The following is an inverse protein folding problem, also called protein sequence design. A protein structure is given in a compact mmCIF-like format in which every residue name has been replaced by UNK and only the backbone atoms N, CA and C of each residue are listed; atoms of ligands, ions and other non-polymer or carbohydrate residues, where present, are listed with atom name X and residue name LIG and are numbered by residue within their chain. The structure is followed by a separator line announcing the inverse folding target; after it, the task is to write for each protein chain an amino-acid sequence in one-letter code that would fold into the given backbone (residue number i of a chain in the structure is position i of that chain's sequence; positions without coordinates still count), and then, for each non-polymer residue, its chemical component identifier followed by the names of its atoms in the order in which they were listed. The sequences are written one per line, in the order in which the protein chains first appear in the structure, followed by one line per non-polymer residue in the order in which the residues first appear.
data_IF_351211657650
#
_entry.id   IF_351211657650
#
_cell.length_a   1.000
_cell.length_b   1.000
_cell.length_c   1.000
_cell.angle_alpha   90.00
_cell.angle_beta   90.00
_cell.angle_gamma   90.00
#
_symmetry.space_group_name_H-M   'P 1'
#
loop_
_entity.id
_entity.type
_entity.pdbx_description
1 polymer ?
#
# COMPACT_ATOMS: atom_id res chain seq x y z
N UNK A 1 -9.94 -0.53 -16.23
CA UNK A 1 -10.76 -0.72 -14.86
C UNK A 1 -12.30 -0.56 -14.59
N UNK A 2 -12.28 -0.54 -13.69
CA UNK A 2 -13.89 -0.03 -13.01
C UNK A 2 -13.58 0.73 -12.28
N UNK A 3 -14.02 2.13 -12.33
CA UNK A 3 -13.46 3.17 -11.51
C UNK A 3 -15.20 3.75 -11.11
N UNK A 4 -14.72 4.53 -9.67
CA UNK A 4 -15.70 4.72 -8.90
C UNK A 4 -15.53 6.57 -8.72
N UNK A 5 -15.63 7.16 -9.00
CA UNK A 5 -16.26 8.60 -9.43
C UNK A 5 -16.77 9.47 -8.56
N UNK A 6 -16.79 10.34 -7.47
CA UNK A 6 -17.26 10.58 -6.44
C UNK A 6 -16.88 12.22 -6.43
N UNK A 7 -18.17 12.80 -6.76
CA UNK A 7 -18.05 14.30 -6.91
C UNK A 7 -18.29 15.27 -5.95
N UNK A 8 -17.84 16.23 -5.22
CA UNK A 8 -18.18 17.06 -4.03
C UNK A 8 -18.41 18.27 -4.86
N UNK A 9 -18.96 19.34 -3.70
CA UNK A 9 -19.18 20.30 -4.36
C UNK A 9 -18.84 21.67 -4.70
N UNK A 10 -17.51 21.60 -5.68
CA UNK A 10 -17.18 22.54 -6.65
C UNK A 10 -17.65 22.79 -7.55
N UNK A 11 -17.63 24.34 -8.26
CA UNK A 11 -17.88 24.40 -9.85
C UNK A 11 -17.39 23.68 -10.74
N UNK A 12 -16.22 22.96 -10.26
CA UNK A 12 -15.26 22.47 -11.12
C UNK A 12 -16.12 21.13 -11.70
N UNK A 13 -17.22 21.15 -10.89
CA UNK A 13 -18.24 19.51 -11.26
C UNK A 13 -18.86 19.17 -12.12
N UNK A 14 -19.12 20.59 -12.82
CA UNK A 14 -19.61 20.74 -14.42
C UNK A 14 -19.18 20.35 -15.35
N UNK A 15 -17.60 19.76 -15.13
CA UNK A 15 -16.67 19.33 -16.35
C UNK A 15 -16.77 17.91 -16.18
N UNK A 16 -17.18 17.28 -14.97
CA UNK A 16 -16.66 15.83 -14.88
C UNK A 16 -17.65 14.56 -15.50
N UNK A 17 -18.24 15.31 -16.01
CA UNK A 17 -19.21 14.45 -17.02
C UNK A 17 -18.36 14.07 -18.49
N UNK A 18 -17.45 15.20 -19.30
CA UNK A 18 -16.26 15.05 -20.02
C UNK A 18 -15.25 13.89 -19.39
N UNK A 19 -14.68 14.11 -18.27
CA UNK A 19 -13.90 13.14 -17.56
C UNK A 19 -14.43 11.74 -17.85
N UNK A 20 -15.96 11.88 -17.64
CA UNK A 20 -16.36 10.47 -17.31
C UNK A 20 -16.35 9.86 -19.07
N UNK A 21 -16.75 10.42 -19.88
CA UNK A 21 -16.70 10.43 -21.27
C UNK A 21 -15.22 9.97 -21.87
N UNK A 22 -14.35 10.56 -21.68
CA UNK A 22 -12.98 10.66 -22.14
C UNK A 22 -12.65 8.75 -21.36
N UNK A 23 -12.92 8.48 -20.15
CA UNK A 23 -12.17 7.27 -19.39
C UNK A 23 -13.18 6.04 -20.08
N UNK A 24 -14.71 6.17 -20.46
CA UNK A 24 -15.37 5.31 -21.18
C UNK A 24 -14.55 5.31 -22.51
N UNK A 25 -14.36 6.49 -23.02
CA UNK A 25 -13.82 6.00 -24.86
C UNK A 25 -12.13 5.49 -24.65
N UNK A 26 -11.75 5.16 -23.30
CA UNK A 26 -10.31 4.46 -23.43
C UNK A 26 -10.69 3.40 -22.95
N UNK A 27 -11.60 2.55 -22.65
CA UNK A 27 -12.29 1.17 -22.26
C UNK A 27 -12.29 0.98 -20.96
N UNK A 28 -12.77 1.98 -19.94
CA UNK A 28 -12.58 2.07 -18.65
C UNK A 28 -14.31 2.25 -18.27
N UNK A 29 -14.99 1.42 -17.11
CA UNK A 29 -15.83 0.94 -16.65
C UNK A 29 -16.09 2.20 -15.69
N UNK A 30 -17.20 2.81 -15.51
CA UNK A 30 -17.24 4.61 -14.57
C UNK A 30 -18.88 3.87 -13.85
N UNK A 31 -18.44 4.30 -12.67
CA UNK A 31 -19.42 4.44 -11.86
C UNK A 31 -19.48 6.00 -11.13
N UNK A 32 -20.78 6.55 -10.99
CA UNK A 32 -20.56 7.99 -10.53
C UNK A 32 -21.27 7.83 -9.20
N UNK A 33 -20.71 8.77 -8.16
CA UNK A 33 -21.43 8.69 -7.01
C UNK A 33 -20.95 10.10 -6.47
N UNK A 34 -22.22 10.88 -6.24
CA UNK A 34 -22.62 12.55 -5.68
C UNK A 34 -23.22 12.88 -4.39
N UNK A 35 -22.00 14.37 -4.21
CA UNK A 35 -23.19 14.57 -2.67
C UNK A 35 -24.33 15.57 -3.27
N UNK A 36 -25.08 15.42 -2.24
CA UNK A 36 -26.67 16.20 -2.69
C UNK A 36 -26.27 18.17 -2.81
N UNK A 37 -25.05 18.71 -2.12
CA UNK A 37 -24.92 19.94 -2.84
C UNK A 37 -24.29 19.81 -4.16
N UNK A 38 -23.33 19.01 -4.69
CA UNK A 38 -22.88 18.62 -6.00
C UNK A 38 -23.99 18.65 -6.96
N UNK A 39 -24.92 18.01 -6.61
CA UNK A 39 -26.06 17.99 -8.01
C UNK A 39 -26.97 19.46 -8.33
N UNK A 40 -26.43 20.66 -7.23
CA UNK A 40 -26.28 22.05 -8.05
C UNK A 40 -25.36 22.33 -9.16
N UNK A 41 -24.49 21.62 -8.87
CA UNK A 41 -23.25 21.85 -10.01
C UNK A 41 -23.43 21.05 -11.02
N UNK A 42 -23.45 19.87 -11.25
CA UNK A 42 -23.20 18.94 -11.96
C UNK A 42 -25.12 18.15 -12.56
N UNK A 43 -25.41 17.71 -13.70
CA UNK A 43 -26.77 17.18 -13.76
C UNK A 43 -26.31 15.83 -13.65
N UNK A 44 -26.96 15.20 -12.74
CA UNK A 44 -26.94 13.40 -12.00
C UNK A 44 -27.14 12.62 -13.68
N UNK A 45 -28.34 13.40 -14.65
CA UNK A 45 -28.42 12.73 -15.88
C UNK A 45 -27.47 12.20 -16.58
N UNK A 46 -26.49 13.68 -16.79
CA UNK A 46 -25.49 13.61 -17.85
C UNK A 46 -24.45 12.72 -17.44
N UNK A 47 -24.35 12.55 -16.07
CA UNK A 47 -23.24 11.33 -15.27
C UNK A 47 -23.45 10.37 -15.55
N UNK A 48 -25.22 10.04 -15.45
CA UNK A 48 -25.67 8.86 -15.80
C UNK A 48 -25.53 8.15 -17.04
N UNK A 49 -25.65 8.95 -18.22
CA UNK A 49 -26.01 8.65 -19.24
C UNK A 49 -24.62 8.62 -20.29
N UNK A 50 -23.51 9.50 -19.45
CA UNK A 50 -22.11 8.89 -19.62
C UNK A 50 -21.48 8.04 -19.26
N UNK A 51 -21.79 7.57 -18.16
CA UNK A 51 -21.09 6.36 -17.49
C UNK A 51 -21.61 5.06 -17.92
N UNK A 52 -23.35 5.32 -18.45
CA UNK A 52 -24.07 4.19 -18.84
C UNK A 52 -24.17 3.68 -17.44
N UNK A 53 -24.40 3.92 -16.14
CA UNK A 53 -24.71 3.07 -15.02
C UNK A 53 -25.40 4.23 -13.82
N UNK A 54 -26.22 3.64 -13.17
CA UNK A 54 -26.63 4.20 -12.45
C UNK A 54 -26.06 5.38 -11.16
N UNK A 55 -26.17 6.74 -11.00
CA UNK A 55 -25.38 7.56 -10.40
C UNK A 55 -25.44 7.75 -8.73
N UNK A 56 -25.02 6.81 -7.69
CA UNK A 56 -25.20 7.14 -5.97
C UNK A 56 -24.90 8.73 -5.66
N UNK A 57 -26.73 8.67 -4.89
CA UNK A 57 -26.87 9.99 -4.26
C UNK A 57 -27.08 9.72 -2.88
N UNK A 58 -27.29 8.93 -2.66
CA UNK A 58 -27.74 8.18 -1.22
C UNK A 58 -28.03 6.84 -1.12
N UNK A 59 -26.62 6.44 -0.27
CA UNK A 59 -26.64 4.99 0.24
C UNK A 59 -27.88 4.43 0.83
N UNK A 60 -28.13 5.28 1.14
CA UNK A 60 -29.36 4.89 2.10
C UNK A 60 -31.15 4.65 1.44
N UNK A 61 -31.04 4.67 0.74
CA UNK A 61 -31.96 4.86 -1.08
C UNK A 61 -31.55 3.93 -2.09
N UNK A 62 -30.28 3.14 -1.51
CA UNK A 62 -30.14 2.16 -2.98
C UNK A 62 -30.55 1.08 -2.82
N UNK A 63 -31.01 0.08 -3.99
CA UNK A 63 -31.53 -1.19 -3.37
C UNK A 63 -30.28 -2.08 -2.68
N UNK A 64 -29.12 -1.92 -3.38
CA UNK A 64 -28.31 -2.28 -2.34
C UNK A 64 -27.90 -1.81 -1.25
N UNK A 65 -28.58 -2.15 0.14
CA UNK A 65 -28.23 -1.94 1.56
C UNK A 65 -26.69 -1.95 1.89
N UNK A 66 -26.13 -2.23 1.42
CA UNK A 66 -24.44 -2.37 1.62
C UNK A 66 -23.89 -1.72 0.75
N UNK A 67 -24.07 -0.98 -0.53
CA UNK A 67 -23.31 -0.69 -1.53
C UNK A 67 -22.75 0.20 -1.18
N UNK A 68 -21.92 0.93 0.26
CA UNK A 68 -21.10 1.07 0.80
C UNK A 68 -19.79 -0.28 0.96
N UNK A 69 -19.82 -1.04 0.92
CA UNK A 69 -19.31 -1.94 1.00
C UNK A 69 -19.01 -2.46 0.08
N UNK A 70 -19.92 -3.01 -0.77
CA UNK A 70 -19.97 -3.78 -2.26
C UNK A 70 -19.33 -3.32 -2.96
N UNK A 71 -19.20 -1.57 -3.22
CA UNK A 71 -18.06 -0.92 -4.33
C UNK A 71 -17.64 -1.34 -4.44
N UNK A 72 -16.85 -1.47 -2.72
CA UNK A 72 -14.93 -1.41 -3.38
C UNK A 72 -14.97 -2.98 -3.61
N UNK A 73 -15.81 -3.99 -3.57
CA UNK A 73 -15.18 -5.55 -4.59
C UNK A 73 -15.73 -5.38 -5.87
N UNK A 74 -16.04 -4.35 -6.27
CA UNK A 74 -16.85 -3.57 -7.93
C UNK A 74 -15.90 -2.89 -8.51
N UNK A 75 -14.88 -1.87 -7.38
CA UNK A 75 -14.24 -1.10 -8.43
C UNK A 75 -12.88 -0.92 -7.91
N UNK A 76 -11.41 -0.80 -9.17
CA UNK A 76 -10.37 -0.89 -8.90
C UNK A 76 -9.69 0.16 -8.11
N UNK A 77 -10.57 1.36 -8.35
CA UNK A 77 -9.95 2.78 -7.81
C UNK A 77 -11.12 3.20 -7.59
N UNK A 78 -10.92 4.20 -6.50
CA UNK A 78 -11.93 5.89 -6.22
C UNK A 78 -11.31 6.57 -6.50
N UNK A 79 -11.77 7.47 -7.75
CA UNK A 79 -11.62 8.89 -7.48
C UNK A 79 -12.06 10.12 -6.86
N UNK A 80 -12.26 11.02 -5.85
CA UNK A 80 -12.93 12.26 -5.83
C UNK A 80 -12.37 13.15 -6.28
N UNK A 81 -12.57 13.75 -7.67
CA UNK A 81 -12.77 14.83 -7.99
C UNK A 81 -13.92 15.57 -8.44
N UNK A 82 -14.22 16.80 -8.42
CA UNK A 82 -13.52 17.13 -7.67
C UNK A 82 -13.53 17.17 -6.11
N UNK A 83 -12.53 17.24 -5.31
CA UNK A 83 -12.64 17.13 -3.81
C UNK A 83 -12.32 18.60 -3.30
N UNK A 84 -13.78 19.40 -2.48
CA UNK A 84 -13.75 20.46 -1.64
C UNK A 84 -12.99 20.22 -0.24
N UNK A 85 -13.14 21.55 0.22
CA UNK A 85 -12.56 21.52 1.79
C UNK A 85 -13.31 20.98 3.01
N UNK A 86 -14.43 21.05 2.13
CA UNK A 86 -15.61 20.24 3.61
C UNK A 86 -15.00 18.81 3.56
N UNK A 87 -14.93 17.97 2.16
CA UNK A 87 -15.16 16.72 2.13
C UNK A 87 -13.63 16.24 2.93
N UNK A 88 -12.72 16.99 2.21
CA UNK A 88 -10.85 16.83 3.03
C UNK A 88 -11.41 16.86 4.39
N UNK A 89 -11.76 18.16 4.89
CA UNK A 89 -12.31 18.37 6.52
C UNK A 89 -12.90 17.25 6.70
N UNK A 90 -14.12 16.34 5.75
CA UNK A 90 -14.79 15.20 6.89
C UNK A 90 -13.85 14.19 6.77
N UNK A 91 -13.03 13.74 5.56
CA UNK A 91 -12.81 12.25 5.47
C UNK A 91 -11.28 12.54 6.64
N UNK A 92 -10.50 13.45 6.91
CA UNK A 92 -9.70 13.43 7.86
C UNK A 92 -9.46 13.53 9.14
N UNK A 93 -10.80 14.04 9.33
CA UNK A 93 -11.37 13.66 10.92
C UNK A 93 -12.42 12.99 11.31
N UNK A 94 -13.05 12.02 10.24
CA UNK A 94 -13.44 10.80 10.34
C UNK A 94 -14.90 11.04 10.42
N UNK A 95 -15.40 11.91 10.05
CA UNK A 95 -16.92 12.43 10.00
C UNK A 95 -17.48 11.63 8.39
N UNK A 96 -18.26 10.55 8.87
CA UNK A 96 -18.80 10.04 7.90
C UNK A 96 -19.99 9.97 7.65
N UNK A 97 -20.62 11.60 7.17
CA UNK A 97 -22.38 11.55 7.37
C UNK A 97 -22.71 11.55 6.65
N UNK A 98 -21.97 11.28 5.08
CA UNK A 98 -22.72 11.37 3.37
C UNK A 98 -22.12 10.29 3.01
N UNK A 99 -23.05 10.00 1.78
CA UNK A 99 -22.33 8.69 0.91
C UNK A 99 -21.09 8.82 0.42
N UNK A 100 -20.26 9.78 0.05
CA UNK A 100 -19.24 9.76 -0.39
C UNK A 100 -17.85 9.36 1.15
N UNK A 101 -18.36 10.31 2.01
CA UNK A 101 -17.37 9.64 2.90
C UNK A 101 -17.60 8.46 3.65
N UNK A 102 -18.53 7.59 3.88
CA UNK A 102 -18.84 7.00 4.32
C UNK A 102 -17.86 5.67 3.09
N UNK A 103 -18.27 6.21 1.60
CA UNK A 103 -18.20 5.28 0.90
C UNK A 103 -16.25 5.38 0.98
N UNK A 104 -15.65 6.28 1.61
CA UNK A 104 -14.31 6.34 1.59
C UNK A 104 -13.72 5.83 2.43
N UNK A 105 -14.43 5.89 3.71
CA UNK A 105 -13.63 5.44 5.04
C UNK A 105 -13.61 3.59 4.71
N UNK A 106 -14.65 3.26 3.89
CA UNK A 106 -15.01 1.70 3.62
C UNK A 106 -14.42 1.30 2.37
N UNK A 107 -13.59 2.22 1.59
CA UNK A 107 -13.23 1.37 0.24
C UNK A 107 -11.21 1.33 0.80
N UNK A 108 -11.31 0.37 0.77
CA UNK A 108 -9.84 -0.70 0.92
C UNK A 108 -8.90 -0.69 -0.78
N UNK A 109 -9.51 -0.15 -1.89
CA UNK A 109 -8.34 -0.36 -3.17
C UNK A 109 -7.80 0.92 -2.75
N UNK A 110 -7.30 1.36 -4.54
CA UNK A 110 -6.52 2.62 -4.57
C UNK A 110 -7.25 3.87 -4.35
N UNK A 111 -7.14 5.02 -3.45
CA UNK A 111 -7.77 6.00 -3.23
C UNK A 111 -7.10 7.45 -3.84
N UNK A 112 -7.95 8.11 -4.72
CA UNK A 112 -7.04 9.56 -5.20
C UNK A 112 -7.84 10.33 -5.21
N UNK A 113 -7.57 11.71 -4.99
CA UNK A 113 -8.45 13.08 -5.17
C UNK A 113 -7.99 14.19 -5.57
N UNK A 114 -8.54 14.71 -6.52
CA UNK A 114 -8.27 15.62 -7.40
C UNK A 114 -8.74 17.10 -6.44
N UNK A 115 -7.96 18.17 -5.85
CA UNK A 115 -8.89 19.39 -4.71
C UNK A 115 -9.35 20.60 -6.29
N UNK A 116 -10.31 21.62 -5.84
CA UNK A 116 -10.63 22.14 -6.12
C UNK A 116 -11.57 23.42 -5.72
N UNK A 117 -10.95 24.24 -5.53
CA UNK A 117 -10.93 25.47 -4.19
C UNK A 117 -10.56 26.73 -4.58
N UNK A 118 -11.09 27.73 -4.28
CA UNK A 118 -10.29 29.35 -3.75
C UNK A 118 -9.11 28.89 -3.30
N UNK A 119 -8.26 29.65 -3.84
CA UNK A 119 -6.65 29.81 -3.81
C UNK A 119 -6.34 29.85 -2.11
N UNK A 120 -7.28 30.95 -1.59
CA UNK A 120 -6.79 31.05 -0.12
C UNK A 120 -7.13 29.90 0.54
N UNK A 121 -9.03 29.25 0.19
CA UNK A 121 -9.22 28.23 1.18
C UNK A 121 -8.08 26.73 0.56
N UNK A 122 -7.27 26.80 -0.50
CA UNK A 122 -6.35 26.09 -0.29
C UNK A 122 -5.10 25.78 0.43
N UNK A 123 -4.63 27.54 0.30
CA UNK A 123 -3.88 27.62 1.10
C UNK A 123 -4.03 27.56 2.80
N UNK A 124 -5.07 27.23 3.30
CA UNK A 124 -5.71 27.49 4.50
C UNK A 124 -5.30 26.26 5.47
N UNK A 125 -4.13 27.13 6.78
CA UNK A 125 -2.94 25.64 7.21
C UNK A 125 -3.98 24.59 7.93
N UNK A 126 -5.28 24.99 7.88
CA UNK A 126 -6.12 23.54 8.45
C UNK A 126 -6.54 23.05 7.46
N UNK A 127 -6.34 22.98 5.50
CA UNK A 127 -6.94 22.65 4.86
C UNK A 127 -5.60 21.82 4.48
N UNK A 128 -4.29 22.56 4.55
CA UNK A 128 -2.77 21.68 4.09
C UNK A 128 -3.03 20.62 5.49
N UNK A 129 -3.68 20.72 6.69
CA UNK A 129 -3.45 19.56 7.75
C UNK A 129 -4.09 18.08 7.31
N UNK A 130 -4.92 18.80 7.15
CA UNK A 130 -5.89 17.61 6.39
C UNK A 130 -5.63 16.61 5.07
N UNK A 131 -5.05 17.78 4.47
CA UNK A 131 -4.60 17.05 3.52
C UNK A 131 -3.22 16.16 3.33
N UNK A 132 -2.42 16.65 4.26
CA UNK A 132 -1.31 16.08 4.69
C UNK A 132 -1.83 14.70 5.24
N UNK A 133 -2.70 15.04 6.21
CA UNK A 133 -3.18 13.34 7.10
C UNK A 133 -3.98 12.35 5.77
N UNK A 134 -4.40 12.73 5.18
CA UNK A 134 -5.38 12.19 4.06
C UNK A 134 -4.00 10.93 3.62
N UNK A 135 -3.20 11.92 3.36
CA UNK A 135 -2.05 11.11 2.09
C UNK A 135 -1.31 10.73 3.15
N UNK A 136 -0.35 10.93 4.16
CA UNK A 136 0.21 10.12 5.18
C UNK A 136 -0.19 8.86 5.85
N UNK A 137 -1.45 9.11 6.49
CA UNK A 137 -2.22 8.42 7.05
C UNK A 137 -3.24 7.40 6.49
N UNK A 138 -4.51 7.93 5.97
CA UNK A 138 -5.53 7.81 5.11
C UNK A 138 -4.87 6.78 3.81
N UNK A 139 -3.35 6.63 3.56
CA UNK A 139 -3.05 6.56 2.24
C UNK A 139 -4.10 6.78 0.76
N UNK A 140 -4.09 8.05 0.66
CA UNK A 140 -4.23 8.83 -0.41
C UNK A 140 -3.35 9.17 -1.09
N UNK A 141 -3.88 9.23 -2.66
CA UNK A 141 -2.76 9.46 -3.40
C UNK A 141 -3.63 11.41 -4.22
N UNK A 142 -2.94 11.97 -3.59
CA UNK A 142 -3.27 13.94 -3.92
C UNK A 142 -3.16 13.82 -6.16
N UNK A 143 -3.60 14.31 -6.41
CA UNK A 143 -3.32 14.68 -8.05
C UNK A 143 -3.46 16.27 -7.77
N UNK A 144 -1.80 17.28 -7.99
CA UNK A 144 -2.13 18.19 -7.67
C UNK A 144 -2.70 19.28 -7.96
N UNK A 145 -3.14 20.15 -7.30
CA UNK A 145 -4.09 21.44 -7.90
C UNK A 145 -3.32 22.28 -8.94
N UNK A 146 -3.82 22.48 -10.20
CA UNK A 146 -3.26 23.56 -10.88
C UNK A 146 -3.23 24.96 -10.63
N UNK A 147 -2.37 25.80 -11.10
CA UNK A 147 -2.91 26.90 -10.97
C UNK A 147 -3.31 27.93 -12.19
N UNK A 148 -3.72 28.76 -12.06
CA UNK A 148 -4.25 29.38 -12.78
C UNK A 148 -6.09 30.59 -12.46
N UNK A 149 -6.33 31.56 -13.37
CA UNK A 149 -7.14 32.10 -12.99
C UNK A 149 -8.51 31.51 -13.04
N UNK A 150 -9.45 31.34 -11.79
CA UNK A 150 -10.81 30.81 -11.35
C UNK A 150 -11.74 31.80 -11.37
N UNK A 151 -12.76 31.29 -11.35
CA UNK A 151 -14.33 31.59 -11.41
C UNK A 151 -14.56 33.17 -10.83
N UNK A 152 -13.73 33.35 -9.61
CA UNK A 152 -13.91 34.36 -8.81
C UNK A 152 -12.79 35.75 -9.41
N UNK A 153 -11.88 35.22 -10.49
CA UNK A 153 -11.47 36.28 -10.94
C UNK A 153 -9.96 36.34 -10.44
N UNK A 154 -9.83 35.65 -9.71
CA UNK A 154 -8.37 35.35 -8.41
C UNK A 154 -7.42 34.41 -9.45
N UNK A 155 -6.18 35.12 -9.44
CA UNK A 155 -5.10 33.69 -10.02
C UNK A 155 -4.39 33.23 -8.48
N UNK A 156 -3.80 31.90 -8.58
CA UNK A 156 -3.31 30.99 -7.94
C UNK A 156 -3.66 29.44 -7.66
N UNK A 157 -2.98 28.93 -7.06
CA UNK A 157 -3.33 27.15 -6.97
C UNK A 157 -4.60 27.13 -6.55
N UNK A 158 -5.44 25.84 -6.54
CA UNK A 158 -6.41 25.70 -6.55
C UNK A 158 -7.44 25.43 -7.33
N UNK A 159 -6.82 25.36 -9.03
CA UNK A 159 -8.15 25.02 -9.84
C UNK A 159 -8.32 23.54 -9.74
N UNK A 160 -8.78 22.62 -10.58
CA UNK A 160 -9.15 20.99 -10.92
C UNK A 160 -7.36 21.00 -11.52
N UNK A 161 -7.22 19.82 -11.45
CA UNK A 161 -6.05 19.56 -12.40
C UNK A 161 -6.88 19.10 -13.55
N UNK A 162 -6.43 19.01 -15.04
CA UNK A 162 -6.20 18.92 -16.17
C UNK A 162 -6.93 17.45 -16.06
N UNK A 163 -7.32 17.20 -17.05
CA UNK A 163 -8.40 15.26 -17.17
C UNK A 163 -7.23 15.09 -17.71
N UNK A 164 -5.99 15.48 -18.86
CA UNK A 164 -5.03 14.32 -18.71
C UNK A 164 -4.27 14.29 -17.36
N UNK A 165 -3.76 15.08 -16.46
CA UNK A 165 -3.20 14.81 -15.64
C UNK A 165 -3.76 13.72 -14.89
N UNK A 166 -5.35 14.07 -14.67
CA UNK A 166 -6.18 13.59 -13.77
C UNK A 166 -6.04 11.73 -14.52
N UNK A 167 -6.13 11.49 -15.92
CA UNK A 167 -6.06 9.84 -16.56
C UNK A 167 -4.82 9.67 -16.16
N UNK A 168 -4.03 10.58 -16.56
CA UNK A 168 -2.40 9.86 -16.77
C UNK A 168 -2.29 9.35 -15.04
N UNK A 169 -2.63 10.32 -13.84
CA UNK A 169 -2.20 9.54 -12.82
C UNK A 169 -3.24 8.08 -12.47
N UNK A 170 -4.79 8.35 -12.50
CA UNK A 170 -5.52 7.17 -12.14
C UNK A 170 -4.99 6.27 -13.07
N UNK A 171 -4.21 5.94 -14.40
CA UNK A 171 -4.64 4.70 -14.95
C UNK A 171 -3.01 4.19 -15.25
N UNK A 172 -2.26 4.72 -13.82
CA UNK A 172 -0.82 4.61 -13.98
C UNK A 172 -0.47 2.84 -13.68
N UNK A 173 -0.47 2.62 -14.49
CA UNK A 173 -0.31 0.80 -14.80
C UNK A 173 1.15 0.23 -14.36
N UNK A 174 1.60 1.06 -14.11
CA UNK A 174 3.53 1.44 -14.16
C UNK A 174 3.84 -0.31 -13.95
N UNK A 175 2.95 -1.06 -12.61
CA UNK A 175 3.77 -2.34 -12.25
C UNK A 175 2.44 -3.35 -12.86
N UNK A 176 1.64 -3.18 -13.97
CA UNK A 176 0.58 -4.05 -13.99
C UNK A 176 1.10 -5.25 -14.06
N UNK A 177 2.41 -5.01 -14.95
CA UNK A 177 2.42 -6.77 -15.79
C UNK A 177 3.72 -7.45 -14.90
N UNK A 178 4.02 -6.87 -13.55
CA UNK A 178 4.91 -7.51 -12.47
C UNK A 178 3.91 -7.88 -11.57
N UNK A 179 4.24 -8.95 -11.15
CA UNK A 179 4.25 -10.25 -9.91
C UNK A 179 5.03 -9.94 -8.49
N UNK A 180 4.19 -9.46 -7.82
CA UNK A 180 4.76 -9.12 -6.31
C UNK A 180 4.59 -9.92 -5.68
N UNK A 181 5.47 -10.36 -4.74
CA UNK A 181 5.45 -11.19 -3.48
C UNK A 181 6.11 -10.42 -2.47
N UNK A 182 5.05 -10.21 -1.31
CA UNK A 182 5.27 -9.40 0.22
C UNK A 182 5.43 -10.12 0.93
N UNK A 183 6.42 -10.11 2.25
CA UNK A 183 6.03 -11.07 3.49
C UNK A 183 5.94 -10.21 4.13
N UNK A 184 5.27 -10.04 5.07
CA UNK A 184 5.23 -8.81 6.34
C UNK A 184 5.01 -9.75 7.99
N UNK A 185 5.19 -8.77 9.08
CA UNK A 185 4.72 -9.23 10.13
C UNK A 185 5.48 -10.77 10.87
N UNK A 186 5.43 -11.00 12.06
CA UNK A 186 6.41 -12.06 13.06
C UNK A 186 5.90 -13.31 12.44
N UNK A 187 6.55 -14.37 12.72
CA UNK A 187 6.19 -16.07 12.86
C UNK A 187 6.20 -15.80 14.23
N UNK A 188 5.30 -17.09 14.64
CA UNK A 188 5.27 -17.15 16.14
C UNK A 188 5.93 -18.63 16.15
N UNK A 189 6.33 -19.16 17.33
CA UNK A 189 6.63 -20.50 17.46
C UNK A 189 6.32 -20.78 18.43
N UNK A 190 4.83 -22.28 18.49
CA UNK A 190 4.43 -21.77 20.00
C UNK A 190 5.24 -23.26 20.64
N UNK A 191 5.22 -23.19 21.76
CA UNK A 191 5.69 -23.88 23.30
C UNK A 191 4.47 -24.80 23.26
N UNK A 192 3.33 -24.02 23.64
CA UNK A 192 1.85 -24.65 23.69
C UNK A 192 0.87 -24.32 23.50
N UNK A 193 -0.42 -24.70 23.23
CA UNK A 193 -1.57 -23.65 23.08
C UNK A 193 -1.91 -22.32 23.28
N UNK A 194 -0.98 -21.83 24.18
CA UNK A 194 -1.26 -20.88 25.05
C UNK A 194 0.38 -19.94 24.97
N UNK A 195 1.08 -20.50 24.34
CA UNK A 195 2.62 -19.60 24.96
C UNK A 195 3.46 -20.06 23.57
N UNK A 196 3.90 -18.96 23.20
CA UNK A 196 5.09 -18.93 21.96
C UNK A 196 6.25 -18.13 22.21
N UNK A 197 7.08 -17.76 21.04
CA UNK A 197 7.95 -17.27 20.88
C UNK A 197 7.95 -16.52 19.76
N UNK A 198 8.60 -15.05 19.66
CA UNK A 198 7.72 -14.67 18.95
C UNK A 198 9.32 -13.60 18.67
N UNK A 199 8.85 -13.00 17.35
CA UNK A 199 10.19 -11.14 16.96
C UNK A 199 9.07 -10.44 17.00
N UNK A 200 9.65 -9.02 17.64
CA UNK A 200 8.93 -7.94 17.49
C UNK A 200 9.12 -7.08 16.21
N UNK A 201 8.23 -7.37 15.45
CA UNK A 201 7.47 -6.81 14.06
C UNK A 201 6.62 -6.36 13.98
N UNK A 202 6.04 -5.25 13.66
CA UNK A 202 4.38 -4.76 13.58
C UNK A 202 4.17 -4.86 11.72
N UNK A 203 5.14 -5.65 11.26
CA UNK A 203 4.44 -5.21 9.49
C UNK A 203 4.18 -4.42 8.76
N UNK A 204 5.08 -3.29 9.39
CA UNK A 204 4.36 -1.71 8.92
C UNK A 204 5.40 -1.63 7.86
N UNK A 205 6.52 -2.21 7.22
CA UNK A 205 7.17 -2.05 6.16
C UNK A 205 6.70 -3.12 5.18
N UNK A 206 5.93 -3.97 5.40
CA UNK A 206 5.26 -4.57 4.44
C UNK A 206 4.59 -4.10 4.01
N UNK A 207 3.36 -3.44 4.59
CA UNK A 207 2.22 -2.63 4.50
C UNK A 207 2.68 -1.31 3.67
N UNK A 208 3.59 -0.32 4.11
CA UNK A 208 3.77 0.73 3.14
C UNK A 208 4.64 0.30 1.62
N UNK A 209 5.52 -1.01 1.37
CA UNK A 209 5.62 -2.34 0.55
C UNK A 209 4.29 -2.07 -0.33
N UNK A 210 3.20 -2.90 0.14
CA UNK A 210 2.11 -3.02 -0.35
C UNK A 210 1.46 -1.84 -0.88
N UNK A 211 0.86 -0.87 -0.18
CA UNK A 211 0.65 0.06 -0.10
C UNK A 211 1.41 1.31 -1.61
N UNK A 212 2.37 1.01 -1.42
CA UNK A 212 3.21 1.78 -2.76
C UNK A 212 3.11 0.79 -4.15
N UNK A 213 3.12 -0.49 -4.09
CA UNK A 213 2.82 -1.25 -5.49
C UNK A 213 1.81 -1.59 -6.06
N UNK A 214 0.63 -1.20 -4.70
CA UNK A 214 -1.03 -1.66 -5.24
C UNK A 214 -1.13 0.25 -6.04
N UNK A 215 -0.69 0.85 -5.62
CA UNK A 215 -0.86 2.63 -5.89
C UNK A 215 -0.18 2.69 -7.77
N UNK A 216 0.36 1.86 -7.95
CA UNK A 216 1.01 1.49 -9.18
C UNK A 216 0.10 0.02 -10.15
N UNK A 217 -1.07 0.00 -9.40
CA UNK A 217 -1.41 -1.35 -10.43
C UNK A 217 -1.03 -2.07 -10.10
N UNK A 218 -0.03 -2.56 -9.12
CA UNK A 218 0.97 -4.39 -9.35
C UNK A 218 0.30 -4.91 -9.39
N UNK A 219 0.83 -6.71 -9.54
CA UNK A 219 -0.22 -8.01 -8.97
C UNK A 219 0.01 -8.27 -7.52
N UNK A 220 0.16 -8.17 -6.87
CA UNK A 220 0.12 -8.79 -5.33
C UNK A 220 -0.24 -9.95 -4.83
N UNK A 221 0.44 -10.50 -4.39
CA UNK A 221 0.17 -11.78 -3.11
C UNK A 221 0.98 -11.07 -1.55
N UNK A 222 0.22 -10.92 -1.01
CA UNK A 222 0.51 -10.54 0.58
C UNK A 222 0.56 -11.65 1.77
N UNK A 223 1.54 -12.27 2.18
CA UNK A 223 1.69 -13.14 2.87
C UNK A 223 2.34 -12.74 4.83
N UNK A 224 0.86 -12.74 5.22
CA UNK A 224 1.06 -11.84 6.41
C UNK A 224 0.93 -12.80 7.37
N UNK A 225 2.26 -12.22 8.59
CA UNK A 225 2.10 -13.41 9.87
C UNK A 225 2.06 -12.17 11.00
N UNK A 226 2.31 -12.86 12.10
CA UNK A 226 1.59 -11.64 13.13
C UNK A 226 1.87 -10.19 13.06
N UNK A 227 0.74 -8.97 13.10
CA UNK A 227 1.21 -7.93 13.12
C UNK A 227 0.46 -7.65 13.97
N UNK A 228 0.73 -5.61 13.93
CA UNK A 228 0.02 -4.78 14.96
C UNK A 228 -1.38 -4.41 14.07
N UNK A 229 -1.22 -4.28 13.09
CA UNK A 229 -2.74 -3.84 12.31
C UNK A 229 -2.68 -4.98 10.93
N UNK A 230 -3.71 -5.85 10.80
CA UNK A 230 -3.62 -6.66 9.47
C UNK A 230 -4.00 -5.97 8.86
N UNK A 231 -3.49 -5.48 7.24
CA UNK A 231 -4.13 -5.54 6.16
C UNK A 231 -5.11 -5.76 5.44
N UNK A 232 -5.96 -4.67 5.20
CA UNK A 232 -6.91 -4.88 4.08
C UNK A 232 -6.77 -4.77 2.78
N UNK A 233 -6.15 -5.77 2.04
CA UNK A 233 -6.01 -5.98 0.61
C UNK A 233 -7.43 -5.86 -0.33
N UNK A 234 -7.58 -5.22 -1.25
CA UNK A 234 -8.13 -5.15 -2.47
C UNK A 234 -8.80 -6.25 -3.00
N UNK A 235 -9.83 -6.42 -3.69
CA UNK A 235 -10.23 -7.83 -4.72
C UNK A 235 -8.98 -8.21 -5.74
N UNK A 236 -8.21 -7.61 -6.07
CA UNK A 236 -7.54 -7.65 -7.04
C UNK A 236 -6.18 -8.48 -6.66
N UNK A 237 -5.41 -8.21 -4.97
CA UNK A 237 -4.35 -9.03 -4.70
C UNK A 237 -4.85 -9.73 -3.85
N UNK A 238 -4.27 -10.90 -3.60
CA UNK A 238 -4.44 -11.83 -2.57
C UNK A 238 -3.45 -11.44 -1.32
N UNK A 239 -4.30 -11.72 -0.61
CA UNK A 239 -3.79 -12.58 0.93
C UNK A 239 -3.48 -13.41 1.49
N UNK A 240 -2.56 -13.94 1.88
CA UNK A 240 -2.44 -15.24 2.92
C UNK A 240 -1.67 -14.95 3.96
N UNK A 241 -2.81 -15.80 5.41
CA UNK A 241 -2.42 -15.44 6.74
C UNK A 241 -1.34 -17.11 6.53
N UNK A 242 -0.41 -16.79 7.75
CA UNK A 242 0.43 -17.67 7.83
C UNK A 242 0.93 -17.45 9.91
N UNK A 243 1.17 -18.47 10.16
CA UNK A 243 1.37 -18.47 11.64
C UNK A 243 3.44 -18.50 11.78
N UNK A 244 2.97 -19.81 11.73
CA UNK A 244 4.52 -20.26 11.80
C UNK A 244 5.98 -20.00 10.84
N UNK A 245 6.54 -20.15 11.07
CA UNK A 245 8.35 -20.28 10.20
C UNK A 245 7.66 -20.81 8.92
N UNK A 246 7.73 -22.59 9.18
CA UNK A 246 7.44 -23.18 8.12
C UNK A 246 6.22 -23.04 7.09
N UNK A 247 4.83 -22.47 7.62
CA UNK A 247 4.17 -22.01 7.19
C UNK A 247 4.37 -20.77 5.70
N UNK A 248 5.23 -20.12 6.29
CA UNK A 248 5.77 -18.94 5.36
C UNK A 248 6.70 -19.63 4.93
N UNK A 249 7.76 -20.20 5.36
CA UNK A 249 8.32 -21.12 4.28
C UNK A 249 7.90 -21.30 3.39
N UNK A 250 6.81 -22.83 3.32
CA UNK A 250 5.65 -23.17 2.50
C UNK A 250 5.17 -22.35 1.46
N UNK A 251 4.40 -21.41 2.28
CA UNK A 251 3.91 -20.05 1.43
C UNK A 251 4.70 -19.95 0.31
N UNK A 252 5.78 -19.04 0.92
CA UNK A 252 6.62 -18.21 -0.20
C UNK A 252 7.66 -19.51 -0.78
N UNK A 253 8.19 -20.66 -0.69
CA UNK A 253 8.44 -21.45 -2.07
C UNK A 253 7.28 -21.88 -2.97
N UNK A 254 5.93 -21.84 -2.61
CA UNK A 254 4.88 -22.51 -3.59
C UNK A 254 4.36 -20.89 -4.47
N UNK A 255 5.14 -20.10 -4.02
CA UNK A 255 4.48 -18.73 -5.01
C UNK A 255 5.73 -18.14 -5.72
N UNK A 256 6.78 -18.76 -5.70
CA UNK A 256 8.50 -18.20 -6.16
C UNK A 256 8.05 -18.38 -7.46
N UNK A 257 7.65 -19.36 -8.25
CA UNK A 257 7.43 -19.88 -9.41
C UNK A 257 6.57 -18.98 -10.15
N UNK A 258 5.85 -17.86 -9.78
CA UNK A 258 4.81 -17.50 -10.07
C UNK A 258 5.00 -15.92 -9.47
N UNK A 259 6.39 -15.20 -9.23
CA UNK A 259 6.90 -14.24 -8.44
C UNK A 259 8.09 -13.81 -9.36
N UNK A 260 7.97 -12.45 -9.99
CA UNK A 260 8.76 -11.64 -10.51
C UNK A 260 9.57 -10.75 -9.56
N UNK A 261 8.90 -10.46 -8.36
CA UNK A 261 9.86 -9.64 -7.27
C UNK A 261 9.75 -10.13 -6.00
N UNK A 262 10.55 -10.80 -5.52
CA UNK A 262 10.03 -10.91 -3.75
C UNK A 262 10.18 -10.09 -2.86
N UNK A 263 9.98 -9.44 -2.06
CA UNK A 263 10.01 -8.76 -0.91
C UNK A 263 10.24 -9.75 0.96
N UNK A 264 11.29 -9.99 1.11
CA UNK A 264 10.91 -10.80 2.36
C UNK A 264 10.79 -9.39 3.24
N UNK A 265 10.28 -8.81 4.03
CA UNK A 265 10.18 -8.23 4.72
C UNK A 265 9.72 -8.61 6.20
N UNK A 266 9.54 -9.75 6.17
CA UNK A 266 8.82 -10.67 7.19
C UNK A 266 9.98 -11.35 8.34
N UNK A 267 9.55 -10.95 9.63
CA UNK A 267 10.82 -11.19 10.19
C UNK A 267 10.49 -12.90 11.25
N UNK A 268 10.91 -14.03 10.43
CA UNK A 268 10.54 -15.04 10.99
C UNK A 268 11.77 -15.48 12.06
N UNK A 269 11.28 -16.63 12.69
CA UNK A 269 12.47 -16.65 14.16
C UNK A 269 13.38 -17.87 13.47
N UNK A 270 14.48 -17.84 13.96
CA UNK A 270 15.55 -18.84 13.49
C UNK A 270 15.66 -19.77 14.09
N UNK A 271 15.20 -20.23 15.09
CA UNK A 271 14.94 -21.01 16.11
C UNK A 271 13.03 -21.49 16.49
N UNK A 272 13.08 -22.74 16.93
CA UNK A 272 11.78 -23.04 17.46
C UNK A 272 12.24 -24.07 18.21
N UNK A 273 11.13 -24.10 19.27
CA UNK A 273 10.98 -25.01 20.37
C UNK A 273 11.09 -26.77 20.03
N UNK A 274 12.29 -27.49 20.52
CA UNK A 274 13.11 -28.85 19.50
C UNK A 274 11.13 -29.59 19.64
N UNK A 275 10.49 -29.41 21.34
CA UNK A 275 9.22 -29.94 21.18
C UNK A 275 8.16 -29.27 21.29
N UNK A 276 7.05 -29.29 20.88
CA UNK A 276 6.16 -28.83 21.32
C UNK A 276 4.50 -29.18 22.05
N UNK A 277 3.76 -28.71 23.07
CA UNK A 277 3.02 -29.55 23.56
C UNK A 277 1.50 -29.36 23.31
N UNK A 278 0.48 -30.20 23.43
CA UNK A 278 -0.54 -30.03 23.07
C UNK A 278 -1.79 -29.80 23.48
N UNK A 279 -0.49 -29.74 25.48
CA UNK A 279 -1.80 -29.27 26.52
C UNK A 279 -0.69 -28.22 27.40
N UNK A 280 -1.31 -26.90 27.92
CA UNK A 280 -0.84 -25.61 28.69
C UNK A 280 0.23 -26.75 29.96
N UNK A 281 1.72 -26.43 29.72
CA UNK A 281 2.88 -27.41 30.32
C UNK A 281 2.29 -26.18 31.73
N UNK A 282 2.02 -26.79 32.92
CA UNK A 282 2.57 -26.42 34.53
C UNK A 282 3.66 -26.21 34.78
N UNK A 283 3.79 -24.66 35.60
CA UNK A 283 4.93 -23.98 35.79
C UNK A 283 6.25 -24.75 36.60
N UNK A 284 5.69 -26.18 37.21
CA UNK A 284 6.46 -27.45 37.92
C UNK A 284 6.72 -28.32 36.71
N UNK A 285 6.55 -28.11 35.13
CA UNK A 285 7.25 -29.15 34.36
C UNK A 285 8.38 -28.54 33.24
N UNK A 286 8.15 -27.23 34.00
CA UNK A 286 9.22 -26.98 32.28
C UNK A 286 10.04 -26.39 33.16
N UNK A 287 11.85 -26.42 33.45
CA UNK A 287 12.67 -25.77 33.66
C UNK A 287 13.59 -24.95 32.71
N UNK A 288 13.45 -25.68 31.66
CA UNK A 288 14.22 -25.47 30.54
C UNK A 288 13.11 -25.75 29.32
N UNK A 289 13.48 -24.56 27.97
CA UNK A 289 13.24 -24.91 26.53
C UNK A 289 14.07 -25.13 25.67
N UNK A 290 14.52 -26.17 25.17
CA UNK A 290 15.24 -26.71 24.25
C UNK A 290 15.27 -25.95 23.34
N UNK A 291 15.80 -25.35 22.11
CA UNK A 291 15.56 -24.63 20.95
C UNK A 291 16.82 -25.50 19.85
N UNK A 292 15.77 -25.64 18.78
CA UNK A 292 16.86 -25.88 17.31
C UNK A 292 16.06 -24.69 16.32
N UNK A 293 17.01 -25.00 15.11
CA UNK A 293 17.30 -24.23 14.25
C UNK A 293 15.80 -24.24 13.53
N UNK A 294 15.55 -23.08 12.88
CA UNK A 294 14.44 -23.14 12.00
C UNK A 294 15.51 -23.12 10.29
N UNK A 295 14.63 -23.36 9.39
CA UNK A 295 15.10 -23.27 7.97
C UNK A 295 15.48 -22.13 7.41
N UNK A 296 16.54 -21.49 7.05
CA UNK A 296 16.53 -20.52 6.46
C UNK A 296 15.59 -20.67 5.24
N UNK A 297 14.63 -19.83 5.13
CA UNK A 297 13.43 -19.34 3.92
C UNK A 297 14.42 -18.95 2.62
N UNK A 298 15.09 -18.00 2.57
CA UNK A 298 15.96 -17.60 1.60
C UNK A 298 16.81 -18.21 0.59
N UNK A 299 17.63 -19.22 2.28
CA UNK A 299 18.66 -19.81 1.55
C UNK A 299 17.80 -20.94 0.59
N UNK A 300 16.92 -21.67 0.30
CA UNK A 300 16.12 -22.70 0.15
C UNK A 300 15.15 -22.03 -1.03
N UNK A 301 15.38 -20.71 -1.45
CA UNK A 301 14.69 -19.95 -3.08
C UNK A 301 15.84 -20.11 -3.49
N UNK A 302 17.04 -20.52 -3.77
CA UNK A 302 18.42 -20.81 -4.85
C UNK A 302 17.81 -21.73 -5.90
N UNK A 303 17.03 -23.05 -5.22
CA UNK A 303 17.10 -23.77 -6.44
C UNK A 303 15.73 -24.25 -6.83
N UNK A 304 14.50 -23.01 -6.27
CA UNK A 304 13.04 -23.06 -6.59
C UNK A 304 12.83 -21.84 -7.49
N UNK A 305 13.85 -20.11 -7.25
CA UNK A 305 13.56 -19.30 -8.19
C UNK A 305 13.42 -19.12 -9.84
N UNK A 306 12.94 -18.91 -10.13
CA UNK A 306 13.18 -18.41 -11.95
C UNK A 306 14.39 -17.87 -11.63
N UNK A 307 15.20 -17.66 -12.80
CA UNK A 307 16.42 -16.71 -13.34
C UNK A 307 15.97 -15.34 -13.33
N UNK A 308 14.38 -14.82 -13.67
CA UNK A 308 13.94 -13.72 -14.07
C UNK A 308 13.77 -12.96 -12.51
N UNK A 309 13.63 -13.83 -11.49
CA UNK A 309 13.40 -13.66 -10.17
C UNK A 309 13.80 -12.86 -9.71
N UNK A 310 13.71 -11.82 -8.99
CA UNK A 310 14.72 -10.80 -8.19
C UNK A 310 14.07 -11.09 -6.81
N UNK A 311 15.18 -11.06 -5.71
CA UNK A 311 14.74 -10.98 -4.08
C UNK A 311 15.30 -9.91 -3.50
N UNK A 312 14.67 -9.19 -2.85
CA UNK A 312 15.03 -8.21 -1.78
C UNK A 312 14.77 -8.67 -0.55
N UNK A 313 15.97 -8.74 0.01
CA UNK A 313 15.54 -9.35 1.93
C UNK A 313 15.84 -8.12 2.49
N UNK A 314 15.52 -8.15 4.20
CA UNK A 314 15.60 -7.27 4.88
C UNK A 314 16.73 -7.47 5.84
N UNK A 315 17.37 -6.49 6.88
CA UNK A 315 18.65 -6.63 7.45
C UNK A 315 18.06 -5.88 8.37
N UNK A 316 17.55 -5.83 9.77
CA UNK A 316 17.79 -4.74 10.80
C UNK A 316 18.93 -5.70 11.79
N UNK A 317 20.12 -4.72 11.68
CA UNK A 317 21.49 -5.16 12.51
C UNK A 317 21.25 -4.07 14.04
N UNK A 318 22.52 -4.55 14.62
CA UNK A 318 22.63 -3.65 15.68
C UNK A 318 24.23 -3.61 15.15
N UNK A 319 24.26 -2.55 14.49
CA UNK A 319 25.69 -2.15 14.12
C UNK A 319 26.28 -1.07 14.40
N UNK A 320 27.49 -0.70 14.91
CA UNK A 320 28.35 0.83 15.69
C UNK A 320 28.50 1.19 14.46
N UNK A 321 29.33 1.11 13.32
CA UNK A 321 29.94 1.41 12.08
C UNK A 321 29.16 1.35 11.14
N UNK A 322 29.31 2.42 9.55
CA UNK A 322 28.47 1.60 8.07
C UNK A 322 29.53 0.81 7.72
N UNK A 323 30.65 0.62 8.15
CA UNK A 323 31.40 -0.83 7.47
C UNK A 323 31.19 -2.39 8.07
N UNK A 324 30.43 -2.29 9.70
CA UNK A 324 30.32 -3.15 10.54
C UNK A 324 28.82 -3.52 9.51
N UNK A 325 27.87 -2.53 9.35
CA UNK A 325 26.54 -2.92 9.07
C UNK A 325 26.91 -3.19 6.84
N UNK A 326 28.07 -2.75 6.79
CA UNK A 326 28.01 -3.44 5.32
C UNK A 326 28.17 -4.64 4.96
N UNK A 327 29.45 -4.81 6.21
CA UNK A 327 30.17 -6.53 6.33
C UNK A 327 29.23 -7.24 6.47
N UNK A 328 27.68 -7.27 7.32
CA UNK A 328 26.81 -8.12 7.78
C UNK A 328 25.99 -8.31 6.96
N UNK A 329 25.53 -7.24 5.87
CA UNK A 329 25.06 -7.19 4.32
C UNK A 329 25.45 -7.72 3.48
N UNK A 330 26.47 -8.00 3.71
CA UNK A 330 27.55 -8.69 2.43
C UNK A 330 27.77 -9.82 2.50
N UNK A 331 27.79 -10.95 3.95
CA UNK A 331 27.71 -11.94 4.92
C UNK A 331 26.73 -12.52 4.22
N UNK A 332 25.06 -11.66 4.40
CA UNK A 332 24.00 -11.92 4.38
C UNK A 332 23.30 -12.36 3.22
N UNK A 333 23.87 -11.13 2.22
CA UNK A 333 23.74 -11.35 0.66
C UNK A 333 24.28 -12.68 0.27
N UNK A 334 25.74 -13.46 0.50
CA UNK A 334 26.16 -14.14 0.00
C UNK A 334 25.71 -15.89 0.19
N UNK A 335 25.26 -15.48 1.86
CA UNK A 335 24.21 -17.18 2.32
C UNK A 335 22.71 -17.04 1.61
N UNK A 336 22.21 -15.98 1.84
CA UNK A 336 20.49 -16.06 1.72
C UNK A 336 20.08 -15.86 0.02
N UNK A 337 21.40 -16.07 -0.93
CA UNK A 337 20.69 -15.96 -2.39
C UNK A 337 19.84 -14.51 -2.88
N UNK A 338 20.35 -13.17 -1.87
CA UNK A 338 19.05 -11.96 -2.40
C UNK A 338 20.09 -11.78 -3.11
N UNK A 339 19.36 -10.74 -4.24
CA UNK A 339 19.95 -9.89 -5.44
C UNK A 339 20.38 -8.52 -4.55
N UNK A 340 19.48 -8.40 -3.62
CA UNK A 340 19.61 -6.69 -2.84
C UNK A 340 19.27 -7.11 -1.37
N UNK A 341 19.96 -6.60 -0.48
CA UNK A 341 19.33 -6.33 0.88
C UNK A 341 19.19 -4.61 1.35
N UNK A 342 18.51 -4.46 2.04
CA UNK A 342 17.91 -3.16 2.59
C UNK A 342 18.01 -3.31 3.88
N UNK A 343 19.20 -2.98 4.39
CA UNK A 343 19.72 -2.81 5.79
C UNK A 343 19.48 -1.37 6.45
N UNK A 344 18.80 -1.65 7.88
CA UNK A 344 18.89 -0.52 8.74
C UNK A 344 19.35 -0.99 10.04
N UNK A 345 19.64 0.04 10.55
CA UNK A 345 19.91 -0.18 12.17
C UNK A 345 19.35 0.02 13.11
N UNK A 346 18.46 -1.03 13.81
CA UNK A 346 17.32 -1.82 14.87
C UNK A 346 17.99 0.03 15.59
N UNK A 347 18.37 0.39 16.46
CA UNK A 347 18.90 1.95 16.79
C UNK A 347 17.82 3.19 16.09
N UNK A 348 17.86 3.19 15.36
CA UNK A 348 16.71 4.10 14.73
C UNK A 348 15.49 3.91 13.96
N UNK A 349 15.08 2.17 13.98
CA UNK A 349 13.84 1.38 12.92
C UNK A 349 12.80 0.92 14.30
N UNK A 350 13.35 0.52 15.43
CA UNK A 350 12.03 -0.05 16.15
C UNK A 350 11.27 0.80 17.29
N UNK A 351 10.36 0.86 16.52
CA UNK A 351 8.54 1.25 17.29
C UNK A 351 8.59 2.88 16.66
N UNK A 352 9.58 3.51 16.08
CA UNK A 352 9.60 4.75 15.26
C UNK A 352 8.79 4.50 13.54
N UNK A 353 8.62 5.83 13.08
CA UNK A 353 7.60 6.07 12.20
C UNK A 353 8.92 6.00 11.12
N UNK A 354 9.90 6.49 11.32
CA UNK A 354 11.38 6.79 10.02
C UNK A 354 12.01 5.81 10.76
N UNK A 355 13.14 5.48 9.12
CA UNK A 355 14.14 4.92 9.34
C UNK A 355 15.13 4.88 8.69
N UNK A 356 16.27 4.80 8.51
CA UNK A 356 17.37 5.28 7.94
C UNK A 356 18.25 3.94 7.05
N UNK A 357 18.10 3.60 5.63
CA UNK A 357 18.31 2.39 5.11
C UNK A 357 19.47 3.00 4.18
N UNK A 358 19.88 1.74 3.71
CA UNK A 358 20.85 1.84 3.11
C UNK A 358 20.86 0.26 2.26
N UNK A 359 20.84 0.28 0.82
CA UNK A 359 20.70 -1.07 0.27
C UNK A 359 22.00 -1.10 -0.56
N UNK A 360 22.35 -2.68 -0.66
CA UNK A 360 23.35 -3.16 -0.90
C UNK A 360 23.09 -4.04 -2.01
N UNK A 361 23.83 -4.06 -2.98
CA UNK A 361 23.41 -4.92 -4.39
C UNK A 361 24.43 -6.19 -4.58
N UNK A 362 23.82 -7.26 -5.21
CA UNK A 362 25.01 -8.05 -5.40
C UNK A 362 26.13 -8.30 -6.20
N UNK A 363 25.96 -7.02 -7.44
CA UNK A 363 27.29 -6.36 -7.85
C UNK A 363 27.95 -5.38 -7.69
N UNK A 364 28.45 -5.32 -5.84
CA UNK A 364 28.92 -4.93 -5.05
C UNK A 364 28.31 -3.02 -4.80
N UNK A 365 26.88 -2.47 -5.44
CA UNK A 365 26.86 -1.18 -5.16
C UNK A 365 26.45 -0.84 -4.31
N UNK A 366 26.35 -0.13 -3.65
CA UNK A 366 25.66 0.44 -2.40
C UNK A 366 24.76 1.69 -2.68
N UNK A 367 24.06 2.25 -2.04
CA UNK A 367 22.94 3.40 -2.22
C UNK A 367 22.28 3.20 -0.40
N UNK A 368 23.05 5.10 -0.30
CA UNK A 368 22.48 5.39 0.85
C UNK A 368 21.10 6.50 0.85
N UNK A 369 20.82 6.15 2.16
CA UNK A 369 19.36 7.36 2.49
C UNK A 369 19.51 7.86 3.51
N UNK A 370 18.85 9.00 3.55
CA UNK A 370 18.73 9.84 4.66
C UNK A 370 17.53 9.48 5.47
N UNK A 371 17.09 9.59 6.77
CA UNK A 371 16.32 9.66 7.47
C UNK A 371 14.90 9.74 6.91
N UNK A 372 13.96 8.73 6.45
CA UNK A 372 12.84 8.88 6.05
C UNK A 372 11.46 7.67 6.29
N UNK A 373 10.70 8.55 6.22
CA UNK A 373 8.83 7.61 6.71
C UNK A 373 9.22 6.74 5.90
N UNK A 374 8.82 5.68 6.59
CA UNK A 374 8.49 4.21 6.34
C UNK A 374 7.65 3.97 4.52
N UNK A 375 7.14 4.98 4.79
CA UNK A 375 6.15 5.73 3.52
C UNK A 375 7.47 5.93 2.15
N UNK A 376 8.15 6.64 2.13
CA UNK A 376 9.22 7.16 1.28
C UNK A 376 9.95 5.83 1.13
N UNK A 377 10.95 5.32 2.46
CA UNK A 377 11.44 4.43 2.30
C UNK A 377 10.61 3.14 1.30
N UNK A 378 9.50 2.94 1.62
CA UNK A 378 9.36 1.80 0.04
C UNK A 378 9.12 2.41 -0.67
N UNK A 379 8.57 3.63 -0.98
CA UNK A 379 8.64 4.39 -2.43
C UNK A 379 10.16 4.15 -2.92
N UNK A 380 11.10 4.39 -2.26
CA UNK A 380 12.46 4.06 -3.24
C UNK A 380 12.90 2.62 -3.15
N UNK A 381 12.71 1.60 -2.23
CA UNK A 381 12.69 0.25 -2.59
C UNK A 381 12.08 -0.18 -3.67
N UNK A 382 10.82 0.13 -3.69
CA UNK A 382 9.79 -0.24 -4.53
C UNK A 382 11.11 0.01 -6.16
N UNK A 383 10.97 1.49 -6.13
CA UNK A 383 11.28 2.05 -7.86
C UNK A 383 12.78 1.14 -7.95
N UNK A 384 13.58 1.26 -7.18
CA UNK A 384 14.79 0.78 -7.74
C UNK A 384 14.65 -0.94 -7.68
N UNK A 385 14.25 -1.89 -7.10
CA UNK A 385 14.08 -3.19 -7.10
C UNK A 385 13.53 -3.22 -8.58
N UNK A 386 11.92 -2.96 -8.89
CA UNK A 386 11.77 -2.70 -10.12
C UNK A 386 12.52 -2.33 -11.57
N UNK A 387 13.33 -1.48 -11.29
CA UNK A 387 14.50 -1.20 -12.17
C UNK A 387 15.76 -2.13 -12.39
N UNK A 388 16.05 -2.77 -11.25
CA UNK A 388 17.07 -4.07 -11.55
C UNK A 388 16.25 -5.44 -11.92
N UNK A 389 14.90 -5.43 -11.30
CA UNK A 389 14.55 -6.50 -12.17
C UNK A 389 14.40 -6.38 -13.76
N UNK A 390 14.20 -5.10 -13.88
CA UNK A 390 13.76 -4.81 -15.95
C UNK A 390 15.38 -4.62 -16.33
N UNK A 391 16.33 -4.57 -15.42
CA UNK A 391 17.69 -4.37 -15.92
C UNK A 391 17.77 -5.69 -16.26
N UNK A 392 17.63 -7.04 -15.28
CA UNK A 392 17.69 -8.15 -15.45
C UNK A 392 17.30 -8.94 -16.59
N UNK A 393 16.09 -8.80 -16.93
CA UNK A 393 15.59 -9.23 -17.98
C UNK A 393 15.02 -8.68 -19.43
N UNK A 394 15.74 -7.39 -19.49
CA UNK A 394 15.75 -6.74 -20.43
C UNK A 394 17.21 -7.28 -21.54
N UNK A 395 18.16 -7.36 -20.97
CA UNK A 395 19.60 -8.36 -20.86
C UNK A 395 19.51 -10.01 -21.13
#
# INVERSE_FOLDING_TARGET
MRILIAITSSISAYKIPVLVSMLKKQGHEIICAVTKNAENMVGVKALETMSGNHAIKNIWKEEDPLIHININKKTDALLIAPIDANMIGKIANGIYDDSISTIACAYTGRKLFAPAMNPYMWLNKTVQKNVKYMIEELNFEMIEPERGTMACEEDGVGRLASFETIINKLTNNKYENIRFTITAGATKEWIDPIRYITNSSSGKMGEALYNQINSKNGNIIYIEGSVSNPLITNSKNRKVKVETTEELKETVLSELKNTDILFMAAAPLDFKPAKTFDKKVKKQNINNIELIENDDILALTKDKKSEKTLIVSFAAETAETEEELKKYAVDKMNKKNADMIVANNIKDAIGKDTNKITIFFKDGRVKYFPILSKRECAKEIVNIAVEEWRNKNNN
#
